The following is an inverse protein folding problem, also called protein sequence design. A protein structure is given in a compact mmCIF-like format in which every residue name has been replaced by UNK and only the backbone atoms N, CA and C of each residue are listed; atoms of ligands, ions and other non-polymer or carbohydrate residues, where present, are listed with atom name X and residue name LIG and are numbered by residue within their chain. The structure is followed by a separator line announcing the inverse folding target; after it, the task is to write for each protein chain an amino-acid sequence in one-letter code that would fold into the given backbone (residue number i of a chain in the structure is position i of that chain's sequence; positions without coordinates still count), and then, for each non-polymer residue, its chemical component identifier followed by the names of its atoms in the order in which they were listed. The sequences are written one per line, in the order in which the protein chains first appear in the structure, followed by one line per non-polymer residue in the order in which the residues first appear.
data_IF_007087202547
#
_entry.id   IF_007087202547
#
_cell.length_a   1.000
_cell.length_b   1.000
_cell.length_c   1.000
_cell.angle_alpha   90.00
_cell.angle_beta   90.00
_cell.angle_gamma   90.00
#
_symmetry.space_group_name_H-M   'P 1'
#
loop_
_entity.id
_entity.type
_entity.pdbx_description
1 polymer ?
#
# COMPACT_ATOMS: atom_id res chain seq x y z
N UNK A 1 -57.10 -20.98 -15.50
CA UNK A 1 -56.12 -20.47 -16.08
C UNK A 1 -55.16 -19.27 -14.91
N UNK A 2 -54.36 -20.49 -14.25
CA UNK A 2 -53.01 -19.94 -13.09
C UNK A 2 -51.94 -19.27 -13.82
N UNK A 3 -51.83 -17.60 -14.11
CA UNK A 3 -50.68 -17.45 -14.37
C UNK A 3 -49.54 -17.25 -13.29
N UNK A 4 -48.56 -17.98 -13.94
CA UNK A 4 -47.12 -17.72 -13.10
C UNK A 4 -46.28 -16.92 -12.86
N UNK A 5 -45.58 -15.66 -12.53
CA UNK A 5 -45.56 -14.80 -12.18
C UNK A 5 -43.63 -15.09 -11.62
N UNK A 6 -43.23 -15.63 -12.89
CA UNK A 6 -41.42 -15.72 -12.84
C UNK A 6 -40.99 -14.40 -12.36
N UNK A 7 -40.62 -14.73 -10.94
CA UNK A 7 -39.65 -13.16 -10.29
C UNK A 7 -38.69 -13.56 -10.79
N UNK A 8 -38.05 -12.44 -11.58
CA UNK A 8 -36.80 -12.01 -11.89
C UNK A 8 -35.75 -12.01 -10.61
N UNK A 9 -34.84 -13.05 -10.49
CA UNK A 9 -34.09 -12.39 -9.44
C UNK A 9 -32.71 -11.70 -9.95
N UNK A 10 -33.04 -10.06 -9.45
CA UNK A 10 -31.97 -9.70 -9.21
C UNK A 10 -30.84 -10.12 -9.13
N UNK A 11 -29.56 -10.72 -10.09
CA UNK A 11 -28.19 -10.49 -9.05
C UNK A 11 -27.78 -9.35 -8.62
N UNK A 12 -27.84 -8.66 -7.35
CA UNK A 12 -26.74 -7.93 -7.12
C UNK A 12 -25.74 -8.30 -6.99
N UNK A 13 -25.17 -7.79 -8.41
CA UNK A 13 -23.74 -7.93 -8.41
C UNK A 13 -22.52 -7.04 -7.39
N UNK A 14 -22.61 -7.88 -6.45
CA UNK A 14 -21.92 -7.52 -5.12
C UNK A 14 -20.60 -7.21 -5.95
N UNK A 15 -20.49 -5.32 -5.58
CA UNK A 15 -19.02 -4.76 -6.06
C UNK A 15 -18.19 -5.19 -4.62
N UNK A 16 -16.93 -5.85 -5.10
CA UNK A 16 -15.89 -6.21 -4.30
C UNK A 16 -14.91 -4.46 -4.03
N UNK A 17 -15.95 -3.98 -3.25
CA UNK A 17 -15.38 -3.28 -2.57
C UNK A 17 -14.05 -3.25 -1.09
N UNK A 18 -12.66 -3.09 -1.56
CA UNK A 18 -11.11 -2.74 -1.00
C UNK A 18 -10.72 -1.44 -0.56
N UNK A 19 -10.68 -1.93 0.82
CA UNK A 19 -10.03 -0.65 1.26
C UNK A 19 -7.73 -0.88 1.91
N UNK A 20 -7.10 -0.16 0.96
CA UNK A 20 -5.58 -0.18 1.52
C UNK A 20 -5.28 1.19 2.16
N UNK A 21 -4.48 0.87 2.84
CA UNK A 21 -3.87 1.84 3.76
C UNK A 21 -2.44 1.44 3.22
N UNK A 22 -1.43 2.64 2.90
CA UNK A 22 -0.47 3.32 2.48
C UNK A 22 0.62 3.39 3.52
N UNK A 23 1.25 2.98 3.89
CA UNK A 23 2.66 3.70 4.89
C UNK A 23 3.90 4.19 4.01
N UNK A 24 4.30 4.97 4.16
CA UNK A 24 5.60 5.87 4.48
C UNK A 24 6.68 5.79 6.01
N UNK A 25 7.27 5.01 6.06
CA UNK A 25 7.59 4.74 7.75
C UNK A 25 8.63 5.58 7.61
N UNK A 26 9.03 6.47 8.77
CA UNK A 26 9.67 7.16 9.21
C UNK A 26 9.47 7.63 10.53
N UNK A 27 10.88 7.87 11.48
CA UNK A 27 10.79 8.37 12.57
C UNK A 27 10.92 9.80 13.02
N UNK A 28 11.10 10.55 11.74
CA UNK A 28 10.38 12.37 12.18
C UNK A 28 9.58 12.57 11.72
N UNK A 29 8.67 11.61 10.29
CA UNK A 29 7.39 11.86 9.81
C UNK A 29 7.03 10.18 9.22
N UNK A 30 6.02 10.11 9.57
CA UNK A 30 5.50 9.25 8.64
C UNK A 30 4.49 9.15 8.04
N UNK A 31 4.09 8.97 6.59
CA UNK A 31 3.17 9.26 5.95
C UNK A 31 2.02 8.45 5.70
N UNK A 32 0.69 8.51 6.18
CA UNK A 32 -0.01 7.57 5.42
C UNK A 32 -0.95 8.18 4.40
N UNK A 33 -1.27 6.98 3.42
CA UNK A 33 -2.47 7.54 2.89
C UNK A 33 -3.50 6.11 2.78
N UNK A 34 -4.91 6.45 2.48
CA UNK A 34 -5.57 5.49 2.16
C UNK A 34 -6.71 5.88 1.14
N UNK A 35 -6.97 4.48 0.20
CA UNK A 35 -7.85 4.45 -0.46
C UNK A 35 -8.81 3.62 -0.70
N UNK A 36 -9.62 3.55 -1.14
CA UNK A 36 -11.00 2.72 -1.62
C UNK A 36 -11.01 2.24 -2.73
N UNK A 37 -10.73 1.06 -3.19
CA UNK A 37 -10.75 0.63 -4.79
C UNK A 37 -12.55 -0.26 -5.18
N UNK A 38 -12.92 0.26 -5.82
CA UNK A 38 -13.76 -1.02 -6.35
C UNK A 38 -13.41 -1.83 -7.96
N UNK A 39 -14.21 -1.71 -8.54
CA UNK A 39 -14.06 -2.37 -9.79
C UNK A 39 -14.01 -1.44 -11.00
N UNK A 40 -14.78 0.09 -10.49
CA UNK A 40 -14.13 1.12 -11.64
C UNK A 40 -13.48 2.31 -11.26
N UNK A 41 -13.48 2.61 -9.74
CA UNK A 41 -12.68 3.85 -9.06
C UNK A 41 -11.87 3.29 -8.39
N UNK A 42 -10.82 4.09 -7.98
CA UNK A 42 -10.24 4.38 -7.21
C UNK A 42 -10.24 5.70 -6.43
N UNK A 43 -10.62 5.94 -5.03
CA UNK A 43 -10.93 6.92 -4.23
C UNK A 43 -10.35 7.09 -3.22
N UNK A 44 -9.77 8.25 -3.15
CA UNK A 44 -8.97 8.66 -1.88
C UNK A 44 -9.89 8.97 -0.66
N UNK A 45 -9.62 8.12 0.37
CA UNK A 45 -10.52 8.50 1.60
C UNK A 45 -9.95 9.58 2.42
N UNK A 46 -8.43 9.23 2.90
CA UNK A 46 -7.60 9.95 3.61
C UNK A 46 -6.11 10.13 3.73
N UNK A 47 -5.14 10.90 3.76
CA UNK A 47 -4.02 10.81 3.74
C UNK A 47 -3.23 12.04 4.51
N UNK A 48 -2.07 12.13 4.99
CA UNK A 48 -1.47 12.58 6.08
C UNK A 48 -0.15 12.38 6.55
N UNK A 49 0.25 12.91 7.61
CA UNK A 49 1.49 12.68 8.21
C UNK A 49 1.17 12.65 10.01
N UNK A 50 1.85 11.63 10.34
CA UNK A 50 2.16 11.88 11.53
C UNK A 50 3.67 12.52 11.80
N UNK A 51 3.49 13.83 12.60
CA UNK A 51 4.46 14.61 12.74
C UNK A 51 5.55 13.94 14.12
N UNK A 52 6.70 13.47 13.91
CA UNK A 52 7.65 13.25 15.68
C UNK A 52 8.66 14.37 15.75
N UNK A 53 8.66 15.09 14.57
CA UNK A 53 10.09 15.95 14.90
C UNK A 53 10.54 16.60 16.61
N UNK A 54 9.62 16.83 16.73
CA UNK A 54 9.66 17.33 18.62
C UNK A 54 9.89 16.55 19.93
N UNK A 55 9.32 15.14 19.35
CA UNK A 55 10.05 13.81 20.43
C UNK A 55 11.20 13.88 20.08
N UNK A 56 12.25 13.72 21.21
CA UNK A 56 13.66 13.38 21.40
C UNK A 56 13.94 11.83 21.39
N UNK A 57 13.24 11.02 22.18
CA UNK A 57 13.00 9.79 22.11
C UNK A 57 12.53 8.86 20.89
N UNK A 58 12.98 7.82 21.20
CA UNK A 58 12.85 6.96 20.01
C UNK A 58 11.61 6.05 20.21
N UNK A 59 11.87 5.63 21.68
CA UNK A 59 10.83 4.93 22.25
C UNK A 59 9.72 5.46 22.11
N UNK A 60 8.96 6.39 22.21
CA UNK A 60 8.49 7.01 22.81
C UNK A 60 7.62 7.48 20.93
N UNK A 61 8.33 7.50 20.16
CA UNK A 61 8.79 7.72 19.07
C UNK A 61 7.63 6.50 18.06
N UNK A 62 7.81 5.56 18.73
CA UNK A 62 7.82 4.11 18.11
C UNK A 62 6.52 3.85 18.66
N UNK A 63 5.71 4.42 19.90
CA UNK A 63 5.04 3.77 20.19
C UNK A 63 3.93 5.00 19.69
N UNK A 64 4.18 6.33 19.68
CA UNK A 64 3.42 7.20 18.42
C UNK A 64 2.89 6.38 17.05
N UNK A 65 4.15 5.98 16.62
CA UNK A 65 3.63 5.16 15.10
C UNK A 65 2.83 4.21 15.45
N UNK A 66 2.91 3.30 16.37
CA UNK A 66 1.96 2.52 17.05
C UNK A 66 0.33 2.93 16.93
N UNK A 67 0.31 3.79 18.25
CA UNK A 67 -0.67 4.09 18.29
C UNK A 67 -1.55 4.99 17.25
N UNK A 68 -0.97 5.52 16.49
CA UNK A 68 -1.69 6.42 15.20
C UNK A 68 -1.76 4.83 13.99
N UNK A 69 -1.09 4.51 13.53
CA UNK A 69 -1.19 2.78 12.93
C UNK A 69 -2.84 1.98 13.28
N UNK A 70 -3.07 1.83 14.57
CA UNK A 70 -4.17 1.49 15.76
C UNK A 70 -5.18 2.05 15.27
N UNK A 71 -5.03 3.94 15.39
CA UNK A 71 -6.16 4.51 15.45
C UNK A 71 -6.94 4.70 13.81
N UNK A 72 -5.93 4.38 12.47
CA UNK A 72 -6.18 4.70 11.36
C UNK A 72 -6.73 3.29 10.58
N UNK A 73 -6.53 2.34 11.38
CA UNK A 73 -6.99 1.15 10.99
C UNK A 73 -8.23 0.54 11.82
N UNK A 74 -8.76 1.15 13.05
CA UNK A 74 -9.96 1.07 13.90
C UNK A 74 -10.89 2.24 13.06
N UNK A 75 -10.03 3.14 12.48
CA UNK A 75 -11.39 4.64 11.99
C UNK A 75 -11.20 3.63 10.21
N UNK A 76 -10.55 3.13 9.85
CA UNK A 76 -11.04 3.03 8.04
C UNK A 76 -10.91 1.72 7.85
N UNK A 77 -10.90 0.69 8.90
CA UNK A 77 -11.11 -0.77 8.65
C UNK A 77 -10.10 -1.52 7.56
N UNK A 78 -9.16 -1.24 7.06
CA UNK A 78 -8.66 -1.47 5.36
C UNK A 78 -8.27 -3.40 5.56
N UNK A 79 -8.52 -3.57 4.59
CA UNK A 79 -8.41 -5.02 4.03
C UNK A 79 -6.57 -5.16 4.21
N UNK A 80 -6.19 -4.14 3.93
CA UNK A 80 -4.64 -4.61 3.48
C UNK A 80 -3.21 -3.08 3.77
N UNK A 81 -2.18 -3.70 4.03
CA UNK A 81 -1.52 -2.51 4.16
C UNK A 81 -0.40 -2.72 3.72
N UNK A 82 -0.14 -1.54 2.90
CA UNK A 82 1.16 -1.39 1.99
C UNK A 82 1.82 -0.53 1.95
N UNK A 83 3.69 -0.84 2.21
CA UNK A 83 4.36 -0.29 3.44
C UNK A 83 5.70 -0.14 2.23
N UNK A 84 6.32 1.15 2.33
CA UNK A 84 7.70 1.54 1.52
C UNK A 84 8.44 0.70 2.38
N UNK A 85 9.44 -0.29 1.25
CA UNK A 85 10.50 -1.09 1.94
C UNK A 85 11.49 -0.32 2.54
N UNK A 86 12.54 -0.05 3.18
CA UNK A 86 13.27 0.32 3.70
C UNK A 86 14.48 0.20 2.57
N UNK A 87 15.76 1.37 1.77
CA UNK A 87 16.62 0.86 1.10
C UNK A 87 17.67 0.93 1.90
N UNK A 88 19.04 0.12 1.51
CA UNK A 88 20.21 0.33 2.20
C UNK A 88 20.65 1.76 2.11
N UNK A 89 21.01 2.54 2.74
CA UNK A 89 21.36 3.98 2.53
C UNK A 89 22.85 3.44 3.55
N UNK A 90 23.85 4.89 3.01
CA UNK A 90 25.52 5.12 3.60
C UNK A 90 25.12 5.17 4.99
N UNK A 91 24.18 5.49 6.00
CA UNK A 91 23.97 5.84 7.41
C UNK A 91 23.14 4.14 8.09
N UNK A 92 23.94 3.47 8.20
CA UNK A 92 23.81 2.50 9.34
C UNK A 92 22.88 2.60 10.35
N UNK A 93 22.88 3.50 11.35
CA UNK A 93 21.97 3.90 12.56
C UNK A 93 20.75 4.46 12.01
N UNK A 94 20.64 5.17 11.04
CA UNK A 94 19.31 5.89 9.99
C UNK A 94 18.71 4.55 9.92
N UNK A 95 18.73 3.61 9.31
CA UNK A 95 18.49 2.61 8.55
C UNK A 95 17.75 1.94 9.59
N UNK A 96 18.55 1.43 10.46
CA UNK A 96 17.97 0.70 11.72
C UNK A 96 17.17 1.61 12.86
N UNK A 97 16.61 2.54 12.83
CA UNK A 97 16.00 3.70 12.99
C UNK A 97 14.42 3.37 11.93
N UNK A 98 14.60 3.51 10.70
CA UNK A 98 13.66 3.12 9.81
C UNK A 98 13.18 1.57 9.80
N UNK A 99 14.04 0.91 9.88
CA UNK A 99 13.06 -0.64 10.38
C UNK A 99 12.42 -0.98 11.37
N UNK A 100 13.08 0.04 12.60
CA UNK A 100 12.29 -0.25 13.73
C UNK A 100 10.99 0.25 13.46
N UNK A 101 11.28 1.71 13.01
CA UNK A 101 9.55 2.30 12.51
C UNK A 101 8.45 1.12 11.59
N UNK A 102 9.33 1.14 10.66
CA UNK A 102 8.44 -0.12 9.78
C UNK A 102 7.85 -1.32 10.46
N UNK A 103 8.74 -1.84 10.69
CA UNK A 103 8.36 -3.03 12.20
C UNK A 103 7.04 -2.71 13.04
N UNK A 104 7.36 -1.76 13.47
CA UNK A 104 6.13 -0.90 14.54
C UNK A 104 4.98 -1.09 13.76
N UNK A 105 4.68 -0.54 12.10
CA UNK A 105 3.82 -0.55 11.94
C UNK A 105 3.26 -1.54 11.38
N UNK A 106 4.52 -2.31 10.98
CA UNK A 106 3.40 -4.21 10.25
C UNK A 106 2.88 -4.58 11.93
N UNK A 107 4.01 -4.23 12.42
CA UNK A 107 3.66 -5.14 14.39
C UNK A 107 1.63 -4.77 14.48
N UNK A 108 1.54 -3.34 14.21
CA UNK A 108 0.36 -2.79 14.76
C UNK A 108 -0.71 -3.39 13.39
N UNK A 109 -0.80 -3.40 12.27
CA UNK A 109 -0.88 -3.70 11.45
C UNK A 109 -1.42 -5.38 11.74
N UNK A 110 -0.54 -6.38 11.70
CA UNK A 110 -0.75 -7.84 12.39
C UNK A 110 -1.76 -7.98 13.37
N UNK A 111 -1.25 -7.08 14.35
CA UNK A 111 -2.25 -6.97 15.14
C UNK A 111 -3.80 -6.83 15.61
N UNK A 112 -3.96 -6.47 14.40
CA UNK A 112 -5.61 -6.45 14.25
C UNK A 112 -5.87 -7.13 12.40
N UNK A 113 -4.90 -8.57 12.50
CA UNK A 113 -4.83 -9.58 11.57
C UNK A 113 -4.59 -8.95 10.37
N UNK A 114 -4.45 -7.78 9.76
CA UNK A 114 -4.48 -7.27 8.62
C UNK A 114 -3.02 -7.85 7.52
N UNK A 115 -3.43 -7.98 6.50
CA UNK A 115 -1.82 -8.53 5.73
C UNK A 115 -1.12 -7.65 5.25
N UNK A 116 -0.04 -7.46 5.27
CA UNK A 116 0.63 -6.57 4.72
C UNK A 116 1.44 -6.70 3.36
N UNK A 117 1.75 -5.84 2.36
CA UNK A 117 3.36 -6.38 1.28
C UNK A 117 4.01 -4.97 1.45
N UNK A 118 5.32 -5.32 0.76
CA UNK A 118 6.66 -4.47 1.04
C UNK A 118 6.91 -4.23 -0.55
N UNK A 119 6.80 -2.59 -0.83
CA UNK A 119 6.99 -1.97 -2.03
C UNK A 119 8.29 -1.39 -2.04
N UNK A 120 9.55 -1.65 -3.15
CA UNK A 120 10.67 -0.78 -2.94
C UNK A 120 10.49 0.70 -3.72
N UNK A 121 10.76 1.69 -3.35
CA UNK A 121 10.70 2.81 -4.18
C UNK A 121 10.81 2.76 -5.68
N UNK A 122 11.55 2.18 -6.35
CA UNK A 122 11.92 1.83 -7.89
C UNK A 122 10.40 1.06 -7.98
N UNK A 123 9.91 0.36 -7.61
CA UNK A 123 8.67 -0.27 -8.07
C UNK A 123 7.34 0.43 -7.70
N UNK A 124 7.47 1.38 -6.70
CA UNK A 124 6.13 2.41 -6.61
C UNK A 124 6.36 3.54 -7.33
N UNK A 125 7.49 4.34 -8.12
CA UNK A 125 7.53 4.89 -9.10
C UNK A 125 7.26 4.00 -10.95
N UNK A 126 7.79 3.38 -10.70
CA UNK A 126 7.67 2.32 -11.50
C UNK A 126 5.96 2.04 -12.02
N UNK A 127 4.81 1.31 -11.18
CA UNK A 127 3.59 1.29 -11.27
C UNK A 127 2.89 2.38 -11.62
N UNK A 128 3.28 3.54 -10.74
CA UNK A 128 2.68 4.89 -11.33
C UNK A 128 2.76 5.61 -12.62
N UNK A 129 4.07 5.71 -12.57
CA UNK A 129 4.36 6.70 -13.82
C UNK A 129 4.82 5.72 -15.12
N UNK A 130 5.23 4.62 -15.23
CA UNK A 130 5.93 3.39 -16.02
C UNK A 130 7.74 3.51 -16.00
N UNK A 131 7.96 4.52 -15.30
CA UNK A 131 9.15 4.81 -14.98
C UNK A 131 9.81 4.96 -13.38
N UNK A 132 11.27 3.61 -13.24
CA UNK A 132 10.96 3.50 -11.80
C UNK A 132 12.26 5.18 -11.32
N UNK A 133 12.33 5.86 -12.48
CA UNK A 133 13.52 6.96 -12.19
C UNK A 133 12.67 8.19 -12.20
N UNK A 134 11.21 8.07 -12.26
CA UNK A 134 10.66 9.63 -11.92
C UNK A 134 10.75 10.03 -11.10
N UNK A 135 10.92 11.52 -10.90
CA UNK A 135 11.24 12.80 -9.72
C UNK A 135 9.67 12.42 -8.71
N UNK A 136 9.75 12.90 -7.99
CA UNK A 136 8.51 13.00 -7.21
C UNK A 136 7.22 13.65 -7.62
N UNK A 137 8.11 14.85 -8.05
CA UNK A 137 6.71 15.92 -9.00
C UNK A 137 6.08 14.50 -9.96
N UNK A 138 6.48 14.16 -10.87
CA UNK A 138 5.95 13.24 -11.61
C UNK A 138 5.20 12.19 -10.99
N UNK A 139 5.57 11.77 -10.21
CA UNK A 139 4.52 10.75 -9.34
C UNK A 139 3.24 11.53 -9.11
N UNK A 140 3.87 12.51 -8.02
CA UNK A 140 2.81 13.48 -7.71
C UNK A 140 1.46 13.80 -8.84
N UNK A 141 1.81 14.37 -9.90
CA UNK A 141 1.29 14.85 -10.70
C UNK A 141 0.16 13.75 -11.44
N UNK A 142 1.00 12.90 -11.35
CA UNK A 142 0.05 11.08 -11.76
C UNK A 142 -1.05 10.87 -11.19
N UNK A 143 -0.70 11.14 -9.78
CA UNK A 143 -1.15 10.55 -8.61
C UNK A 143 -3.07 11.25 -8.70
N UNK A 144 -2.58 13.04 -8.82
CA UNK A 144 -3.73 13.63 -8.69
C UNK A 144 -4.88 13.25 -10.27
N UNK A 145 -4.26 12.54 -11.26
CA UNK A 145 -5.00 12.29 -12.63
C UNK A 145 -5.37 10.89 -12.13
N UNK A 146 -4.77 10.05 -11.39
CA UNK A 146 -5.28 8.70 -10.96
C UNK A 146 -6.21 8.79 -10.10
N UNK A 147 -6.45 9.51 -9.12
CA UNK A 147 -7.37 9.53 -7.62
C UNK A 147 -8.21 10.33 -8.36
N UNK A 148 -8.35 11.13 -9.20
CA UNK A 148 -9.36 12.62 -9.65
C UNK A 148 -9.51 13.42 -8.85
N UNK A 149 -8.57 14.30 -7.89
CA UNK A 149 -8.20 15.00 -7.11
C UNK A 149 -8.01 16.35 -7.53
N UNK A 150 -8.25 17.14 -7.34
CA UNK A 150 -7.63 18.61 -7.53
C UNK A 150 -6.59 19.00 -6.75
N UNK A 151 -6.16 19.01 -5.73
CA UNK A 151 -5.10 19.18 -4.80
C UNK A 151 -4.29 17.57 -4.10
N UNK A 152 -3.13 17.28 -4.13
CA UNK A 152 -2.49 16.36 -2.99
C UNK A 152 -3.11 17.44 -1.85
N UNK A 153 -2.64 15.57 -0.76
CA UNK A 153 -2.30 16.56 0.38
C UNK A 153 -1.04 16.59 0.58
N UNK A 154 -0.67 17.64 1.46
CA UNK A 154 0.78 18.07 2.20
C UNK A 154 0.45 17.42 3.29
N UNK A 155 1.88 17.39 3.42
CA UNK A 155 2.95 17.24 3.64
C UNK A 155 3.41 16.05 2.01
N UNK A 156 4.59 16.00 1.37
CA UNK A 156 4.68 15.05 0.13
C UNK A 156 5.18 13.77 0.71
N UNK A 157 5.56 13.60 2.18
CA UNK A 157 5.64 12.33 2.58
C UNK A 157 4.11 11.87 2.61
N UNK A 158 2.91 12.13 2.57
CA UNK A 158 1.53 11.76 2.73
C UNK A 158 1.38 11.26 1.44
N UNK A 159 2.03 12.50 0.01
CA UNK A 159 2.09 11.65 -1.77
C UNK A 159 2.85 10.53 -1.34
N UNK A 160 4.23 9.92 -1.09
CA UNK A 160 4.67 9.02 -1.17
C UNK A 160 3.55 7.42 -0.79
N UNK A 161 3.43 7.62 0.69
CA UNK A 161 2.25 6.74 1.29
C UNK A 161 0.86 6.45 0.34
N UNK A 162 0.60 7.54 -0.48
CA UNK A 162 -0.95 7.47 -1.00
C UNK A 162 -0.49 6.62 -2.35
N UNK A 163 1.26 7.13 -3.16
CA UNK A 163 1.59 6.23 -4.14
C UNK A 163 1.71 4.50 -3.83
N UNK A 164 2.29 4.48 -2.85
CA UNK A 164 2.57 2.91 -2.16
C UNK A 164 1.17 2.14 -2.15
N UNK A 165 0.07 2.69 -1.83
CA UNK A 165 -1.41 2.34 -1.45
C UNK A 165 -1.78 2.42 -3.18
N UNK A 166 -1.67 3.08 -4.32
CA UNK A 166 -1.98 2.52 -5.33
C UNK A 166 -1.18 2.00 -6.12
N UNK A 167 0.09 1.71 -5.93
CA UNK A 167 1.09 0.97 -6.43
C UNK A 167 0.87 -0.91 -6.29
N UNK A 168 0.38 -0.89 -4.61
CA UNK A 168 -0.36 -1.99 -4.16
C UNK A 168 -1.79 -2.41 -4.67
N UNK A 169 -2.51 -1.67 -5.09
CA UNK A 169 -3.16 -2.36 -5.99
C UNK A 169 -3.30 -2.81 -6.77
N UNK A 170 -2.56 -2.01 -8.33
CA UNK A 170 -1.95 -2.25 -9.21
C UNK A 170 -1.48 -3.57 -9.59
N UNK A 171 -0.85 -3.68 -8.29
CA UNK A 171 0.61 -5.40 -8.47
C UNK A 171 -0.94 -6.40 -7.93
N UNK A 172 -1.56 -5.84 -6.84
CA UNK A 172 -2.86 -7.47 -6.75
C UNK A 172 -3.87 -7.52 -7.46
N UNK A 173 -4.11 -6.72 -8.27
CA UNK A 173 -4.73 -6.51 -9.90
C UNK A 173 -4.27 -7.38 -10.97
N UNK A 174 -2.65 -7.20 -10.96
CA UNK A 174 -2.30 -7.54 -12.18
C UNK A 174 -2.97 -8.79 -12.68
N UNK A 175 -3.18 -9.36 -13.96
CA UNK A 175 -3.74 -10.84 -14.12
C UNK A 175 -2.17 -12.07 -14.37
N UNK A 176 -0.97 -11.23 -14.27
CA UNK A 176 0.25 -11.54 -13.86
C UNK A 176 0.93 -11.53 -12.94
N UNK A 177 -0.21 -12.05 -11.91
CA UNK A 177 0.36 -12.81 -10.45
C UNK A 177 1.03 -13.65 -10.80
N UNK A 178 2.60 -13.38 -10.95
CA UNK A 178 3.39 -14.35 -11.26
C UNK A 178 2.88 -15.87 -10.47
N UNK A 179 2.85 -17.40 -11.12
CA UNK A 179 2.57 -18.41 -10.21
C UNK A 179 3.99 -18.34 -8.80
N UNK A 180 2.91 -18.33 -7.84
CA UNK A 180 3.76 -18.49 -6.77
C UNK A 180 4.50 -19.43 -6.64
N UNK A 181 5.63 -19.63 -7.33
CA UNK A 181 6.41 -20.94 -7.06
C UNK A 181 6.78 -21.23 -5.66
N UNK A 182 6.61 -22.21 -5.01
CA UNK A 182 6.62 -22.51 -3.88
C UNK A 182 8.17 -23.11 -3.61
N UNK A 183 9.51 -22.61 -4.50
CA UNK A 183 10.65 -22.96 -4.52
C UNK A 183 11.28 -23.32 -5.88
N UNK A 184 12.24 -23.54 -5.87
CA UNK A 184 12.95 -23.71 -7.36
C UNK A 184 12.01 -25.03 -8.30
N UNK A 185 11.93 -26.06 -7.57
CA UNK A 185 11.28 -27.16 -8.44
C UNK A 185 10.03 -26.82 -9.10
N UNK A 186 8.94 -26.12 -8.25
CA UNK A 186 8.05 -25.66 -8.53
C UNK A 186 8.30 -25.51 -9.84
N UNK A 187 9.45 -23.92 -9.96
CA UNK A 187 9.52 -23.04 -10.98
C UNK A 187 9.90 -23.96 -12.38
N UNK A 188 10.63 -24.74 -11.86
CA UNK A 188 11.48 -25.46 -12.77
C UNK A 188 10.22 -26.71 -13.78
N UNK A 189 9.33 -27.05 -13.10
CA UNK A 189 8.39 -27.97 -13.26
C UNK A 189 7.47 -27.62 -14.11
N UNK A 190 6.86 -25.99 -14.09
CA UNK A 190 6.57 -25.18 -14.88
C UNK A 190 6.67 -24.49 -15.80
N UNK A 191 8.41 -24.50 -15.77
CA UNK A 191 9.26 -24.36 -17.00
C UNK A 191 10.60 -24.63 -17.72
N UNK A 192 9.82 -26.25 -18.00
CA UNK A 192 10.60 -26.90 -18.80
C UNK A 192 11.24 -26.79 -20.21
N UNK A 193 11.31 -25.88 -20.42
CA UNK A 193 12.09 -24.72 -21.49
C UNK A 193 13.22 -23.93 -21.18
N UNK A 194 12.94 -23.98 -19.93
CA UNK A 194 14.91 -22.97 -19.37
C UNK A 194 15.35 -23.94 -18.66
N UNK A 195 15.78 -25.20 -18.77
CA UNK A 195 16.52 -26.35 -18.77
C UNK A 195 17.96 -26.56 -19.71
N UNK A 196 17.49 -25.93 -21.32
CA UNK A 196 18.34 -26.42 -22.24
C UNK A 196 18.85 -24.72 -22.21
N UNK A 197 20.19 -24.89 -21.50
CA UNK A 197 21.69 -24.50 -22.04
C UNK A 197 22.65 -25.62 -21.60
#
# INVERSE_FOLDING_TARGET
TQTLLVGRKESKILVKEKIILGVDPGTNVMGYGIIKVTSSKIELLDAGVLSMKKEKDLGVRLKMIFDHMINLIDQFLPDELAIEAQFFGENVQSMLKLGKAQGVAIAAALSRSIPFEEYAPKKIKMSITGKGTSSKEQVASMLVHILKIKNLPEPLDATDALATAVCHHYQSNSPTGGKKYSGWDSFLKNNPNKLKT
#
